data_IF_573418179033
#
_entry.id   IF_573418179033
#
_cell.length_a   1.000
_cell.length_b   1.000
_cell.length_c   1.000
_cell.angle_alpha   90.00
_cell.angle_beta   90.00
_cell.angle_gamma   90.00
#
_symmetry.space_group_name_H-M   'P 1'
#
loop_
_entity.id
_entity.type
_entity.pdbx_description
1 polymer ?
#
# COMPACT_ATOMS: atom_id res chain seq x y z
N UNK A 1 2.67 14.32 -9.49
CA UNK A 1 3.85 14.87 -8.67
C UNK A 1 5.32 13.74 -9.13
N UNK A 2 6.40 14.63 -9.23
CA UNK A 2 7.91 14.12 -9.63
C UNK A 2 8.12 14.78 -8.02
N UNK A 3 8.89 13.57 -7.73
CA UNK A 3 9.29 13.34 -6.29
C UNK A 3 11.27 14.30 -6.92
N UNK A 4 11.62 14.98 -6.37
CA UNK A 4 12.72 15.35 -6.48
C UNK A 4 14.15 15.30 -5.60
N UNK A 5 13.79 15.55 -4.47
CA UNK A 5 14.75 15.59 -3.20
C UNK A 5 13.89 14.54 -2.26
N UNK A 6 14.83 14.34 -0.88
CA UNK A 6 14.46 13.62 0.25
C UNK A 6 15.15 14.16 1.11
N UNK A 7 15.06 14.30 2.79
CA UNK A 7 15.90 14.53 3.85
C UNK A 7 15.17 13.40 4.70
N UNK A 8 16.33 12.73 5.24
CA UNK A 8 16.08 11.49 6.37
C UNK A 8 16.77 11.83 8.03
N UNK A 9 15.66 11.38 8.40
CA UNK A 9 16.09 11.75 9.55
C UNK A 9 16.08 10.35 10.45
N UNK A 10 17.39 9.90 11.13
CA UNK A 10 17.64 9.01 11.54
C UNK A 10 17.77 8.81 13.24
N UNK A 11 17.17 7.70 14.35
CA UNK A 11 17.84 8.05 15.23
C UNK A 11 17.66 6.06 15.71
N UNK A 12 19.09 6.01 16.24
CA UNK A 12 19.25 4.52 16.74
C UNK A 12 19.66 4.08 17.94
N UNK A 13 19.64 3.10 18.66
CA UNK A 13 20.50 2.83 19.95
C UNK A 13 21.77 1.76 19.41
N UNK A 14 22.47 2.35 21.00
CA UNK A 14 23.39 1.65 20.78
C UNK A 14 24.08 0.24 20.16
N UNK A 15 23.17 -0.43 20.10
CA UNK A 15 23.19 -1.84 19.41
C UNK A 15 23.38 -2.21 18.14
N UNK A 16 23.32 -0.86 17.25
CA UNK A 16 23.68 -0.77 15.84
C UNK A 16 25.01 -0.37 15.43
N UNK A 17 25.77 -1.44 14.52
CA UNK A 17 27.08 -1.69 14.40
C UNK A 17 26.87 -0.41 13.12
N UNK A 18 28.33 -0.19 12.96
CA UNK A 18 28.58 0.95 12.09
C UNK A 18 28.43 0.52 10.29
N UNK A 19 29.15 -0.54 10.26
CA UNK A 19 28.78 -1.80 9.05
C UNK A 19 27.29 -1.87 8.76
N UNK A 20 26.29 -2.25 10.28
CA UNK A 20 24.82 -2.34 9.64
C UNK A 20 24.39 -1.11 9.28
N UNK A 21 24.40 0.53 9.57
CA UNK A 21 24.61 1.24 9.58
C UNK A 21 24.63 1.87 7.80
N UNK A 22 26.10 2.15 7.31
CA UNK A 22 26.88 1.67 5.65
C UNK A 22 25.93 0.81 5.61
N UNK A 23 25.40 -0.63 5.76
CA UNK A 23 24.30 -1.42 4.87
C UNK A 23 22.96 -0.60 4.37
N UNK A 24 22.63 -0.05 5.67
CA UNK A 24 21.71 1.03 5.59
C UNK A 24 21.39 2.04 4.69
N UNK A 25 22.41 2.68 4.27
CA UNK A 25 22.87 3.79 3.92
C UNK A 25 23.08 3.41 2.41
N UNK A 26 23.45 2.50 2.29
CA UNK A 26 24.01 1.57 0.91
C UNK A 26 22.24 1.35 0.09
N UNK A 27 21.58 1.05 0.96
CA UNK A 27 20.29 0.64 0.56
C UNK A 27 19.15 2.19 0.29
N UNK A 28 19.56 3.19 0.84
CA UNK A 28 19.19 4.81 0.81
C UNK A 28 19.61 5.35 -0.77
N UNK A 29 21.00 4.70 -0.85
CA UNK A 29 21.84 5.67 -1.60
C UNK A 29 20.81 4.65 -3.27
N UNK A 30 20.32 3.49 -3.34
CA UNK A 30 20.44 2.42 -4.36
C UNK A 30 18.50 3.12 -4.73
N UNK A 31 17.88 3.47 -3.42
CA UNK A 31 16.56 4.02 -3.83
C UNK A 31 16.71 5.50 -4.25
N UNK A 32 17.84 6.31 -4.08
CA UNK A 32 17.54 7.31 -4.22
C UNK A 32 17.74 7.38 -5.80
N UNK A 33 18.87 6.62 -6.03
CA UNK A 33 19.06 6.08 -7.87
C UNK A 33 18.05 6.05 -8.77
N UNK A 34 17.22 4.63 -7.85
CA UNK A 34 16.18 3.70 -8.66
C UNK A 34 14.99 5.16 -8.62
N UNK A 35 14.53 6.00 -7.79
CA UNK A 35 13.67 6.87 -7.79
C UNK A 35 13.99 7.85 -8.75
N UNK A 36 15.17 8.47 -8.71
CA UNK A 36 15.64 9.65 -8.90
C UNK A 36 15.44 10.76 -8.20
N UNK A 37 15.95 10.29 -7.24
CA UNK A 37 15.72 11.88 -5.90
C UNK A 37 17.15 11.45 -4.81
N UNK A 38 17.76 13.33 -5.12
CA UNK A 38 18.36 13.70 -3.89
C UNK A 38 18.43 13.19 -2.48
N UNK A 39 19.33 12.93 -1.54
CA UNK A 39 19.17 13.33 -0.60
C UNK A 39 20.10 14.20 -0.32
N UNK A 40 19.52 15.12 0.26
CA UNK A 40 19.79 16.49 0.36
C UNK A 40 19.88 16.56 1.96
N UNK A 41 19.76 16.13 2.82
CA UNK A 41 20.56 16.08 4.44
C UNK A 41 19.28 15.52 5.03
N UNK A 42 19.47 15.76 6.27
CA UNK A 42 18.75 15.20 7.68
C UNK A 42 18.93 15.30 8.81
N UNK A 43 19.07 14.50 9.95
CA UNK A 43 19.44 14.18 10.90
C UNK A 43 19.87 12.58 11.49
N UNK A 44 20.93 12.71 12.69
CA UNK A 44 21.17 11.57 12.83
C UNK A 44 21.14 11.60 14.80
N UNK A 45 20.13 11.16 15.45
CA UNK A 45 20.22 11.28 16.78
C UNK A 45 20.40 9.65 17.41
N UNK A 46 20.11 10.06 18.99
CA UNK A 46 19.95 8.86 19.64
C UNK A 46 18.86 8.16 19.83
N UNK A 47 18.28 6.73 19.93
CA UNK A 47 17.13 6.09 20.04
C UNK A 47 17.60 4.97 21.23
N UNK A 48 16.04 4.94 22.38
CA UNK A 48 16.50 4.09 23.35
C UNK A 48 15.76 2.83 23.22
N UNK A 49 15.06 2.60 21.83
CA UNK A 49 14.83 1.33 21.55
C UNK A 49 14.56 1.34 20.29
N UNK A 50 15.54 0.64 19.62
CA UNK A 50 15.79 0.27 18.02
C UNK A 50 16.15 1.14 17.05
N UNK A 51 15.78 1.55 16.09
CA UNK A 51 15.87 2.03 14.97
C UNK A 51 14.64 3.12 14.32
N UNK A 52 14.51 4.40 14.50
CA UNK A 52 13.10 4.96 14.19
C UNK A 52 14.08 5.98 12.80
N UNK A 53 12.96 5.61 11.22
CA UNK A 53 13.70 6.33 10.33
C UNK A 53 12.23 7.97 10.27
N UNK A 54 12.44 8.51 9.82
CA UNK A 54 11.33 9.35 9.15
C UNK A 54 12.12 10.31 8.43
N UNK A 55 11.63 9.78 6.71
CA UNK A 55 11.50 10.32 5.66
C UNK A 55 10.92 11.51 5.13
N UNK A 56 11.30 12.69 4.37
CA UNK A 56 10.25 13.55 3.67
C UNK A 56 10.79 13.79 2.33
N UNK A 57 9.68 13.39 1.83
CA UNK A 57 9.71 13.54 0.29
C UNK A 57 9.17 14.87 -0.08
N UNK A 58 9.87 15.65 -1.41
CA UNK A 58 9.87 17.00 -1.94
C UNK A 58 9.93 16.70 -3.08
N UNK A 59 8.84 17.43 -3.56
CA UNK A 59 8.58 17.10 -5.32
C UNK A 59 8.04 18.14 -5.86
N UNK A 60 7.73 18.23 -6.87
CA UNK A 60 6.82 19.36 -8.15
C UNK A 60 5.72 18.72 -8.80
N UNK A 61 4.79 19.50 -8.77
CA UNK A 61 3.77 19.28 -9.77
C UNK A 61 2.76 20.75 -10.36
N UNK A 62 2.23 20.62 -11.69
CA UNK A 62 1.75 21.33 -12.43
C UNK A 62 0.24 21.77 -11.60
N UNK A 63 -0.22 22.95 -11.18
CA UNK A 63 -1.17 23.01 -10.87
C UNK A 63 -2.35 22.22 -11.07
N UNK A 64 -2.70 22.39 -12.06
CA UNK A 64 -3.90 21.66 -12.52
C UNK A 64 -3.34 20.14 -13.07
N UNK A 65 -2.37 19.86 -12.54
CA UNK A 65 -2.26 17.90 -12.68
C UNK A 65 -2.00 17.76 -10.60
N UNK A 66 -2.40 18.59 -10.16
CA UNK A 66 -2.39 18.11 -8.57
C UNK A 66 -3.78 17.08 -8.23
N UNK A 67 -3.38 15.88 -7.89
CA UNK A 67 -4.99 15.16 -7.54
C UNK A 67 -5.00 14.67 -5.96
N UNK A 68 -5.98 15.15 -5.53
CA UNK A 68 -6.12 15.25 -3.93
C UNK A 68 -6.94 14.18 -3.64
N UNK A 69 -7.32 13.62 -1.97
CA UNK A 69 -8.26 12.43 -1.81
C UNK A 69 -9.86 13.20 -1.70
N UNK A 70 -9.99 14.25 -1.96
CA UNK A 70 -11.53 14.59 -1.56
C UNK A 70 -12.15 15.37 -2.69
N UNK A 71 -11.71 14.81 -4.21
CA UNK A 71 -12.27 15.25 -5.27
C UNK A 71 -12.97 14.12 -6.41
N UNK A 72 -12.79 12.70 -5.63
CA UNK A 72 -13.65 11.91 -6.00
C UNK A 72 -15.33 12.43 -6.43
N UNK A 73 -16.25 11.98 -7.32
CA UNK A 73 -17.20 12.31 -8.10
C UNK A 73 -18.12 10.68 -8.15
N UNK A 74 -19.19 11.05 -7.50
CA UNK A 74 -20.54 10.11 -7.88
C UNK A 74 -20.11 9.18 -9.60
N UNK A 75 -20.34 7.98 -9.17
CA UNK A 75 -20.35 7.08 -10.33
C UNK A 75 -18.82 7.35 -11.07
N UNK A 76 -17.57 7.59 -10.67
CA UNK A 76 -16.26 7.69 -10.26
C UNK A 76 -16.15 6.06 -10.43
N UNK A 77 -15.49 5.43 -11.69
CA UNK A 77 -14.68 3.66 -11.01
C UNK A 77 -13.50 3.84 -9.97
N UNK A 78 -13.78 3.24 -9.26
CA UNK A 78 -12.77 2.97 -7.85
C UNK A 78 -11.63 1.18 -8.16
N UNK A 79 -10.13 2.21 -8.58
CA UNK A 79 -9.22 1.20 -8.78
C UNK A 79 -8.32 1.44 -8.10
N UNK A 80 -7.49 0.07 -8.44
CA UNK A 80 -6.84 -0.16 -7.25
C UNK A 80 -5.69 -0.57 -8.57
N UNK A 81 -4.02 -0.29 -8.31
CA UNK A 81 -3.00 -0.80 -8.81
C UNK A 81 -2.43 -2.50 -8.23
N UNK A 82 -1.48 -2.81 -8.90
CA UNK A 82 -1.13 -4.55 -8.57
C UNK A 82 -2.09 -5.11 -7.67
N UNK A 83 -1.68 -6.02 -6.32
CA UNK A 83 -2.37 -6.94 -5.75
C UNK A 83 -2.19 -6.50 -4.24
N UNK A 84 -3.27 -7.30 -3.40
CA UNK A 84 -3.19 -6.64 -2.14
C UNK A 84 -3.56 -8.13 -0.73
N UNK A 85 -2.69 -7.79 0.05
CA UNK A 85 -2.72 -8.45 1.69
C UNK A 85 -1.44 -8.95 1.33
N UNK A 86 -1.06 -9.01 0.44
CA UNK A 86 0.57 -9.77 0.13
C UNK A 86 1.91 -9.57 1.55
N UNK A 87 2.31 -8.04 1.44
CA UNK A 87 2.29 -7.03 2.85
C UNK A 87 2.26 -7.61 3.72
N UNK A 88 1.06 -7.77 4.13
CA UNK A 88 0.27 -8.21 5.91
C UNK A 88 0.83 -10.16 5.86
N UNK A 89 0.91 -10.87 4.88
CA UNK A 89 0.91 -12.19 4.78
C UNK A 89 2.70 -12.26 4.91
N UNK A 90 3.29 -11.71 4.18
CA UNK A 90 4.80 -11.36 4.21
C UNK A 90 5.40 -11.32 6.02
N UNK A 91 4.59 -10.01 6.50
CA UNK A 91 4.65 -9.66 7.68
C UNK A 91 4.52 -10.94 8.84
N UNK A 92 3.41 -11.64 8.88
CA UNK A 92 2.66 -12.57 9.62
C UNK A 92 3.52 -14.00 9.56
N UNK A 93 4.53 -14.36 8.26
CA UNK A 93 5.52 -15.08 7.93
C UNK A 93 6.66 -15.18 8.73
N UNK A 94 7.42 -13.35 8.31
CA UNK A 94 8.57 -13.75 9.09
C UNK A 94 8.89 -13.23 10.80
N UNK A 95 7.52 -12.84 11.26
CA UNK A 95 6.97 -12.96 12.99
C UNK A 95 7.48 -14.22 12.89
N UNK A 96 6.71 -14.84 12.67
CA UNK A 96 6.31 -16.58 12.66
C UNK A 96 7.62 -17.36 12.89
N UNK A 97 8.38 -17.22 11.67
CA UNK A 97 9.50 -17.43 11.90
C UNK A 97 11.03 -17.17 12.45
N UNK A 98 10.59 -15.91 13.25
CA UNK A 98 11.64 -15.17 14.18
C UNK A 98 11.07 -15.92 15.03
N UNK A 99 10.27 -16.35 15.58
CA UNK A 99 9.69 -16.50 17.17
C UNK A 99 9.97 -18.16 17.06
N UNK A 100 10.10 -18.71 16.11
CA UNK A 100 10.14 -19.99 15.62
C UNK A 100 12.27 -20.64 15.91
N UNK A 101 12.69 -19.76 15.42
CA UNK A 101 14.07 -19.63 16.01
C UNK A 101 14.08 -19.06 17.29
N UNK A 102 13.71 -17.89 17.53
CA UNK A 102 13.83 -17.44 18.76
C UNK A 102 14.04 -18.30 20.15
N UNK A 103 12.96 -19.65 20.22
CA UNK A 103 12.77 -20.75 20.42
C UNK A 103 13.70 -21.85 20.86
N UNK A 104 13.93 -22.34 19.16
CA UNK A 104 15.19 -22.48 18.64
C UNK A 104 15.98 -22.25 17.56
N UNK A 105 16.85 -21.69 18.22
CA UNK A 105 17.95 -21.76 17.33
C UNK A 105 18.62 -22.34 16.15
N UNK A 106 18.50 -24.03 16.04
CA UNK A 106 19.01 -24.69 15.40
C UNK A 106 18.23 -24.99 14.58
N UNK A 107 16.42 -24.34 14.38
CA UNK A 107 15.55 -25.11 13.06
C UNK A 107 15.92 -23.64 11.82
N UNK A 108 16.56 -24.37 10.75
CA UNK A 108 16.38 -22.82 9.72
C UNK A 108 15.02 -22.49 9.42
N UNK A 109 15.19 -21.45 9.47
CA UNK A 109 13.46 -20.34 8.85
C UNK A 109 12.62 -20.96 7.58
N UNK A 110 11.61 -21.60 7.53
CA UNK A 110 11.23 -21.64 6.55
C UNK A 110 10.83 -20.73 5.88
N UNK A 111 11.90 -20.14 4.99
CA UNK A 111 11.41 -19.21 3.93
C UNK A 111 11.28 -19.12 2.43
N UNK A 112 11.81 -20.51 2.41
CA UNK A 112 12.34 -20.86 0.60
C UNK A 112 10.91 -20.97 -0.45
N UNK A 113 11.06 -20.93 -1.46
CA UNK A 113 9.67 -20.15 -1.99
C UNK A 113 8.83 -19.11 -1.71
N UNK A 114 8.93 -18.29 -0.94
CA UNK A 114 8.50 -17.27 0.00
C UNK A 114 8.52 -15.74 -0.83
N UNK A 115 9.56 -16.01 -2.10
CA UNK A 115 9.94 -15.05 -2.32
C UNK A 115 9.48 -13.30 -2.84
N UNK A 116 7.98 -13.74 -3.16
CA UNK A 116 6.97 -12.94 -3.54
C UNK A 116 6.49 -11.94 -2.48
N UNK A 117 6.17 -13.18 -1.43
CA UNK A 117 5.45 -12.30 0.13
C UNK A 117 6.21 -11.67 1.00
N UNK A 118 7.58 -11.85 0.68
CA UNK A 118 8.14 -11.73 1.72
C UNK A 118 8.69 -10.30 1.44
N UNK A 119 9.03 -10.79 -0.23
CA UNK A 119 9.53 -9.24 -1.22
C UNK A 119 8.42 -7.71 -1.05
N UNK A 120 7.20 -8.07 -0.89
CA UNK A 120 6.03 -7.23 -0.47
C UNK A 120 6.19 -6.43 0.76
N UNK A 121 6.22 -7.29 1.34
CA UNK A 121 6.75 -6.99 2.95
C UNK A 121 8.35 -5.93 3.30
N UNK A 122 9.39 -6.50 3.10
CA UNK A 122 10.56 -6.08 2.85
C UNK A 122 11.30 -5.08 1.62
N UNK A 123 10.32 -4.78 0.80
CA UNK A 123 10.94 -4.37 -0.26
C UNK A 123 9.65 -3.77 -1.14
N UNK A 124 8.81 -2.84 -0.47
CA UNK A 124 7.21 -2.24 -1.41
C UNK A 124 8.23 -1.50 -2.08
N UNK A 125 7.51 -1.53 -3.01
CA UNK A 125 7.45 -0.06 -4.35
C UNK A 125 6.68 0.78 -4.57
N UNK A 126 7.44 2.02 -4.65
CA UNK A 126 6.40 3.15 -4.86
C UNK A 126 5.84 2.95 -6.73
N UNK A 127 4.65 2.80 -6.98
CA UNK A 127 4.32 2.55 -8.45
C UNK A 127 4.50 3.98 -9.32
N UNK A 128 5.43 4.24 -9.60
CA UNK A 128 5.87 5.28 -10.19
C UNK A 128 5.01 5.04 -12.02
N UNK A 129 5.88 3.23 -12.28
CA UNK A 129 4.89 3.07 -13.51
C UNK A 129 3.58 3.14 -13.72
N UNK A 130 2.65 3.10 -12.78
CA UNK A 130 1.17 3.27 -12.96
C UNK A 130 1.00 4.74 -13.22
N UNK A 131 1.70 5.63 -12.25
CA UNK A 131 1.84 7.15 -12.64
C UNK A 131 2.52 7.46 -14.40
N UNK A 132 3.09 7.27 -14.67
CA UNK A 132 3.49 7.58 -15.72
C UNK A 132 2.09 6.90 -16.98
N UNK A 133 1.81 5.48 -16.73
CA UNK A 133 0.68 4.24 -17.79
C UNK A 133 -0.38 5.97 -17.20
N UNK A 134 -0.99 6.50 -16.28
CA UNK A 134 -1.97 7.37 -16.29
C UNK A 134 -1.52 8.66 -17.16
N UNK A 135 -0.64 9.08 -16.93
CA UNK A 135 -0.30 10.35 -17.77
C UNK A 135 -0.27 9.81 -19.32
N UNK A 136 0.74 9.13 -19.70
CA UNK A 136 0.98 8.76 -21.10
C UNK A 136 -0.76 8.21 -21.77
N UNK A 137 -1.59 7.66 -21.05
CA UNK A 137 -3.05 7.33 -21.70
C UNK A 137 -3.78 8.79 -21.48
N UNK A 138 -3.54 10.08 -20.60
CA UNK A 138 -4.32 11.33 -21.11
C UNK A 138 -5.26 11.13 -19.56
N UNK A 139 -5.01 10.08 -18.59
CA UNK A 139 -6.24 9.72 -17.44
C UNK A 139 -5.54 10.74 -16.34
N UNK A 140 -6.84 11.57 -16.03
CA UNK A 140 -5.97 12.19 -14.75
C UNK A 140 -7.67 11.62 -13.82
N UNK A 141 -6.72 11.06 -12.64
CA UNK A 141 -7.53 10.88 -11.63
C UNK A 141 -8.40 11.70 -10.82
N UNK A 142 -9.21 11.37 -10.39
CA UNK A 142 -10.30 12.25 -9.67
C UNK A 142 -9.54 12.40 -8.09
N UNK A 143 -9.47 11.02 -7.69
CA UNK A 143 -8.28 11.00 -6.45
C UNK A 143 -7.63 10.34 -6.24
N UNK A 144 -7.20 10.22 -5.22
CA UNK A 144 -5.84 9.27 -5.07
C UNK A 144 -5.29 9.46 -3.92
N UNK A 145 -4.84 8.17 -3.70
CA UNK A 145 -4.12 7.69 -2.44
C UNK A 145 -3.44 6.79 -2.43
N UNK A 146 -2.27 5.93 -1.30
CA UNK A 146 -1.66 4.87 -1.68
C UNK A 146 -2.71 4.12 -0.47
N UNK A 147 -1.92 2.46 -0.58
CA UNK A 147 -2.60 1.47 0.52
C UNK A 147 -1.65 1.05 1.72
N UNK A 148 -1.65 2.16 2.78
CA UNK A 148 -0.98 1.73 3.70
C UNK A 148 -1.57 0.80 4.76
N UNK A 149 -3.18 1.06 5.31
CA UNK A 149 -3.89 0.52 6.27
C UNK A 149 -4.70 -0.59 5.27
N UNK A 150 -4.75 -0.79 4.40
CA UNK A 150 -5.70 -1.95 4.08
C UNK A 150 -6.57 -1.08 3.39
N UNK A 151 -7.18 -1.94 1.92
CA UNK A 151 -8.12 -1.36 1.23
C UNK A 151 -9.53 -0.77 1.62
N UNK A 152 -9.73 -0.93 2.75
CA UNK A 152 -11.31 -0.31 3.22
C UNK A 152 -11.11 0.81 4.26
N UNK A 153 -9.71 0.84 4.61
CA UNK A 153 -9.30 2.28 5.62
C UNK A 153 -9.53 3.65 4.25
N UNK A 154 -8.52 2.98 3.23
CA UNK A 154 -8.59 4.29 2.18
C UNK A 154 -9.70 4.48 1.62
N UNK A 155 -10.19 3.30 1.07
CA UNK A 155 -11.85 3.72 0.15
C UNK A 155 -12.74 4.72 1.27
N UNK A 156 -12.61 4.26 2.81
CA UNK A 156 -13.17 5.06 3.72
C UNK A 156 -12.84 6.69 3.94
N UNK A 157 -11.40 6.22 3.38
CA UNK A 157 -10.84 8.08 3.56
C UNK A 157 -11.13 8.62 2.24
N UNK A 158 -11.60 8.13 1.23
CA UNK A 158 -12.30 9.03 -0.19
C UNK A 158 -13.87 9.14 0.04
N UNK A 159 -14.18 8.25 0.61
CA UNK A 159 -15.68 8.45 1.02
C UNK A 159 -16.04 9.69 1.78
N UNK A 160 -15.14 9.95 2.75
CA UNK A 160 -15.47 10.76 4.14
C UNK A 160 -14.93 12.24 3.28
N UNK A 161 -13.86 12.34 2.78
CA UNK A 161 -13.15 13.29 1.95
C UNK A 161 -13.62 14.11 1.14
N UNK A 162 -14.47 12.98 0.53
CA UNK A 162 -15.08 13.63 -0.85
C UNK A 162 -16.76 13.78 -0.83
N UNK A 163 -17.27 12.95 0.51
CA UNK A 163 -18.57 13.41 0.54
C UNK A 163 -19.32 12.05 0.06
N UNK A 164 -18.85 11.15 0.01
CA UNK A 164 -19.66 10.27 -1.11
C UNK A 164 -19.36 8.26 0.11
N UNK A 165 -20.33 7.32 -0.58
CA UNK A 165 -20.43 6.19 -0.89
C UNK A 165 -19.64 5.50 -1.60
N UNK A 166 -19.57 4.38 -0.77
CA UNK A 166 -18.97 3.20 -1.81
C UNK A 166 -19.26 2.05 -2.46
N UNK A 167 -19.36 1.19 -3.96
CA UNK A 167 -19.20 -0.06 -3.77
C UNK A 167 -18.29 -0.41 -4.04
N UNK A 168 -17.97 -1.63 -2.96
CA UNK A 168 -16.57 -2.40 -3.74
C UNK A 168 -17.37 -4.08 -4.01
N UNK A 169 -16.55 -4.71 -5.13
CA UNK A 169 -16.55 -5.69 -5.05
C UNK A 169 -15.93 -7.09 -4.99
N UNK A 170 -16.54 -7.95 -4.10
CA UNK A 170 -15.17 -8.90 -3.84
C UNK A 170 -14.17 -9.62 -4.81
N UNK A 171 -15.08 -9.68 -5.56
CA UNK A 171 -14.72 -10.99 -7.30
C UNK A 171 -13.47 -9.87 -7.48
N UNK A 172 -13.34 -8.59 -7.68
CA UNK A 172 -12.82 -7.71 -7.85
C UNK A 172 -11.24 -7.60 -7.21
N UNK A 173 -11.43 -8.01 -6.25
CA UNK A 173 -10.26 -7.74 -5.45
C UNK A 173 -9.02 -8.13 -6.21
N UNK A 174 -8.01 -7.76 -6.61
CA UNK A 174 -7.22 -8.31 -6.84
C UNK A 174 -5.90 -9.24 -6.01
N UNK A 175 -5.76 -10.14 -5.62
CA UNK A 175 -4.98 -10.81 -4.72
C UNK A 175 -4.42 -12.12 -5.43
N UNK A 176 -3.25 -12.05 -5.52
CA UNK A 176 -2.44 -12.87 -5.99
C UNK A 176 -2.44 -13.94 -5.43
N UNK A 177 -1.99 -15.17 -6.44
CA UNK A 177 -2.48 -16.47 -6.01
C UNK A 177 -1.41 -16.96 -4.77
N UNK A 178 -0.55 -16.67 -4.60
CA UNK A 178 0.95 -16.94 -3.72
C UNK A 178 0.29 -16.54 -2.24
N UNK A 179 -0.70 -15.03 -2.44
CA UNK A 179 -1.08 -14.73 -1.06
C UNK A 179 -2.27 -15.77 -0.76
N UNK A 180 -3.10 -16.21 -1.81
CA UNK A 180 -4.24 -16.75 -1.56
C UNK A 180 -3.44 -18.11 -0.78
N UNK A 181 -2.84 -18.41 -1.00
CA UNK A 181 -2.52 -20.18 -0.41
C UNK A 181 -1.71 -19.66 0.85
N UNK A 182 -0.63 -18.54 0.96
CA UNK A 182 -0.18 -17.96 2.53
C UNK A 182 -1.57 -17.88 3.46
N UNK A 183 -2.76 -17.29 2.64
CA UNK A 183 -4.16 -17.29 3.48
C UNK A 183 -4.49 -18.00 4.06
N UNK A 184 -4.47 -19.32 3.09
CA UNK A 184 -4.97 -20.30 3.91
C UNK A 184 -4.03 -21.15 4.29
N UNK A 185 -2.89 -21.30 4.43
CA UNK A 185 -1.66 -21.90 5.14
C UNK A 185 -1.82 -21.06 6.88
N UNK A 186 -2.04 -20.08 6.86
CA UNK A 186 -2.18 -19.44 7.81
C UNK A 186 -3.48 -19.65 8.63
N UNK A 187 -4.75 -19.91 8.35
CA UNK A 187 -6.14 -20.14 8.21
C UNK A 187 -7.00 -18.82 8.75
N UNK A 188 -6.20 -18.11 7.25
CA UNK A 188 -6.67 -16.90 7.67
C UNK A 188 -8.01 -16.26 5.67
N UNK A 189 -8.59 -15.20 5.93
CA UNK A 189 -9.48 -15.31 4.80
C UNK A 189 -8.61 -14.35 3.62
N UNK A 190 -8.42 -14.63 2.71
CA UNK A 190 -7.29 -13.60 1.64
C UNK A 190 -8.22 -12.41 1.92
N UNK A 191 -9.62 -12.47 1.22
CA UNK A 191 -10.22 -10.96 1.12
C UNK A 191 -9.85 -10.18 2.75
N UNK A 192 -9.97 -10.58 3.48
CA UNK A 192 -9.73 -10.13 5.07
C UNK A 192 -8.25 -9.73 5.33
N UNK A 193 -7.42 -10.20 4.74
CA UNK A 193 -5.99 -9.45 4.36
C UNK A 193 -6.00 -8.55 3.36
N UNK A 194 -6.75 -8.74 2.42
CA UNK A 194 -6.59 -7.53 1.11
C UNK A 194 -7.33 -6.34 1.60
N UNK A 195 -8.36 -6.26 2.70
CA UNK A 195 -9.02 -5.14 3.44
C UNK A 195 -8.63 -4.79 4.35
N UNK A 196 -7.88 -5.53 5.30
CA UNK A 196 -7.75 -4.94 6.59
C UNK A 196 -5.95 -5.22 6.69
N UNK A 197 -4.61 -5.42 6.03
CA UNK A 197 -3.53 -6.20 6.60
C UNK A 197 -2.43 -4.72 6.10
N UNK A 198 -2.99 -4.02 5.29
CA UNK A 198 -2.27 -2.57 5.35
C UNK A 198 -0.72 -3.03 4.26
N UNK A 199 -0.16 -2.38 4.32
CA UNK A 199 1.48 -1.66 3.68
C UNK A 199 1.44 -2.46 2.55
N UNK A 200 0.40 -2.61 1.73
CA UNK A 200 0.77 -2.86 0.54
C UNK A 200 1.48 -1.84 -0.48
N UNK A 201 1.11 -1.09 -0.48
CA UNK A 201 1.86 0.97 -0.52
C UNK A 201 1.67 0.73 -2.49
N UNK A 202 0.27 -0.14 -2.58
CA UNK A 202 -0.22 0.01 -3.58
C UNK A 202 -1.13 1.37 -3.71
N UNK A 203 -1.45 1.96 -4.91
CA UNK A 203 -2.60 3.10 -5.61
C UNK A 203 -3.41 3.01 -5.65
N UNK A 204 -4.66 3.56 -4.76
CA UNK A 204 -6.21 3.63 -4.83
C UNK A 204 -6.44 4.54 -5.60
N UNK A 205 -7.04 5.04 -6.66
CA UNK A 205 -7.44 5.97 -7.04
C UNK A 205 -8.93 5.79 -7.87
N UNK A 206 -9.80 7.04 -7.93
CA UNK A 206 -10.75 6.97 -8.68
C UNK A 206 -10.49 7.91 -10.21
N UNK A 207 -11.56 7.23 -10.85
CA UNK A 207 -11.60 7.98 -12.37
C UNK A 207 -13.03 7.86 -13.13
N UNK A 208 -13.36 8.68 -14.22
CA UNK A 208 -14.28 8.56 -14.98
C UNK A 208 -14.77 7.61 -15.37
N UNK A 209 -15.71 7.45 -15.85
CA UNK A 209 -16.08 6.00 -16.33
C UNK A 209 -15.97 5.71 -18.11
N UNK A 210 -15.62 7.35 -18.49
CA UNK A 210 -15.55 7.03 -19.83
C UNK A 210 -13.57 6.83 -20.21
N UNK A 211 -12.82 6.33 -19.57
CA UNK A 211 -11.61 6.40 -19.41
C UNK A 211 -11.34 4.92 -18.79
N UNK A 212 -12.52 3.96 -19.00
CA UNK A 212 -12.48 2.87 -18.36
C UNK A 212 -11.59 2.13 -19.57
N UNK A 213 -11.90 2.26 -20.89
CA UNK A 213 -11.17 1.39 -21.63
C UNK A 213 -9.73 1.47 -22.13
N UNK A 214 -9.56 2.50 -21.77
CA UNK A 214 -8.12 2.85 -21.74
C UNK A 214 -7.37 2.02 -20.95
N UNK A 215 -7.82 1.60 -19.88
CA UNK A 215 -7.18 0.65 -18.45
C UNK A 215 -7.13 -0.71 -18.59
N UNK A 216 -8.81 -1.36 -19.56
CA UNK A 216 -8.90 -2.69 -19.59
C UNK A 216 -7.73 -3.67 -19.86
N UNK A 217 -7.22 -3.08 -21.01
CA UNK A 217 -5.76 -4.51 -20.92
C UNK A 217 -4.41 -4.28 -20.06
N UNK A 218 -4.64 -3.12 -18.93
CA UNK A 218 -3.75 -3.03 -18.06
C UNK A 218 -3.88 -3.80 -17.08
N UNK A 219 -3.39 -5.26 -16.92
CA UNK A 219 -3.28 -5.80 -15.77
C UNK A 219 -2.68 -5.92 -14.65
N UNK A 220 -1.79 -4.37 -14.23
CA UNK A 220 -1.72 -3.65 -13.10
C UNK A 220 -2.75 -3.15 -12.48
N UNK A 221 -3.81 -2.94 -13.57
CA UNK A 221 -4.76 -1.86 -12.53
C UNK A 221 -6.06 -2.89 -12.57
N UNK A 222 -6.83 -2.51 -11.43
CA UNK A 222 -8.02 -3.28 -11.46
C UNK A 222 -8.83 -2.77 -10.88
N UNK A 223 -10.46 -2.46 -11.85
CA UNK A 223 -11.75 -1.80 -12.01
C UNK A 223 -12.03 -2.51 -10.08
N UNK A 224 -11.79 -2.25 -8.93
CA UNK A 224 -12.89 -3.16 -7.75
C UNK A 224 -14.12 -2.62 -7.48
N UNK A 225 -14.51 -1.37 -7.88
CA UNK A 225 -16.47 -0.78 -7.79
C UNK A 225 -16.19 0.49 -8.14
N UNK A 226 -16.85 1.67 -7.70
CA UNK A 226 -17.40 2.66 -7.90
C UNK A 226 -17.75 3.47 -6.86
N UNK A 227 -17.64 4.51 -6.78
CA UNK A 227 -18.00 5.94 -6.19
C UNK A 227 -19.43 5.63 -5.92
N UNK A 228 -20.21 5.70 -4.98
CA UNK A 228 -22.05 5.68 -4.96
C UNK A 228 -22.33 7.19 -4.32
N UNK A 229 -23.56 7.54 -4.19
CA UNK A 229 -23.98 8.36 -3.69
C UNK A 229 -24.16 8.04 -1.44
N UNK A 230 -23.82 9.46 -1.04
CA UNK A 230 -23.75 9.01 0.54
C UNK A 230 -24.00 8.39 1.42
N UNK A 231 -26.40 8.64 0.77
CA UNK A 231 -27.31 8.04 1.48
C UNK A 231 -26.91 6.23 1.12
N UNK A 232 -25.95 5.53 0.26
CA UNK A 232 -25.82 4.48 0.34
C UNK A 232 -24.84 3.95 1.22
N UNK A 233 -23.76 4.85 1.72
CA UNK A 233 -22.75 4.52 2.61
C UNK A 233 -21.43 3.60 1.46
N UNK A 234 -20.73 3.09 2.31
CA UNK A 234 -19.44 2.04 1.79
C UNK A 234 -19.94 0.83 2.29
N UNK A 235 -19.97 0.18 1.18
CA UNK A 235 -20.17 -1.39 1.48
C UNK A 235 -19.68 -2.35 0.52
N UNK A 236 -19.20 -3.61 0.77
CA UNK A 236 -18.41 -4.84 0.02
C UNK A 236 -20.04 -5.52 -0.59
N UNK A 237 -19.87 -5.96 -1.72
CA UNK A 237 -20.82 -7.10 -2.36
C UNK A 237 -19.48 -7.95 -2.55
N UNK A 238 -19.86 -9.19 -1.90
CA UNK A 238 -19.46 -10.63 -1.73
C UNK A 238 -19.88 -11.62 -2.98
N UNK A 239 -18.82 -12.35 -3.32
CA UNK A 239 -19.19 -13.32 -4.27
C UNK A 239 -20.67 -14.21 -4.11
N UNK A 240 -21.37 -13.72 -3.27
CA UNK A 240 -22.28 -14.46 -2.78
C UNK A 240 -23.74 -13.76 -3.52
N UNK A 241 -23.24 -12.77 -3.29
CA UNK A 241 -24.19 -11.63 -3.52
C UNK A 241 -24.74 -10.81 -2.61
N UNK A 242 -24.19 -10.82 -1.22
CA UNK A 242 -24.59 -10.27 0.41
C UNK A 242 -23.86 -8.90 0.32
N UNK A 243 -24.71 -7.81 0.87
CA UNK A 243 -23.89 -6.71 1.02
C UNK A 243 -23.87 -6.32 2.27
N UNK A 244 -22.68 -5.98 2.49
CA UNK A 244 -22.08 -6.11 3.98
C UNK A 244 -21.24 -4.03 3.96
N UNK A 245 -21.44 -3.85 5.44
CA UNK A 245 -21.14 -2.29 5.06
C UNK A 245 -19.76 -3.00 5.45
N UNK A 246 -19.21 -1.70 4.99
CA UNK A 246 -17.42 -1.59 4.69
C UNK A 246 -17.01 -0.82 6.13
N UNK A 247 -16.07 -1.59 6.93
CA UNK A 247 -15.22 -1.60 7.87
C UNK A 247 -13.89 -1.38 8.19
N UNK A 248 -13.25 -0.21 8.34
CA UNK A 248 -11.87 -0.26 8.67
C UNK A 248 -11.38 -1.02 10.35
N UNK A 249 -10.51 -2.00 9.68
CA UNK A 249 -9.53 -2.35 11.22
C UNK A 249 -8.57 -2.08 11.06
N UNK A 250 -7.93 -1.18 10.53
CA UNK A 250 -6.42 -0.83 9.82
C UNK A 250 -6.20 -0.04 11.57
N UNK A 251 -4.66 0.34 11.83
CA UNK A 251 -4.55 1.23 12.88
C UNK A 251 -5.07 2.16 13.28
N UNK A 252 -5.17 2.47 14.69
CA UNK A 252 -5.76 3.83 15.29
C UNK A 252 -5.15 4.07 16.44
N UNK A 253 -4.23 5.28 16.44
CA UNK A 253 -3.49 5.49 17.20
C UNK A 253 -4.39 5.89 18.46
N UNK A 254 -5.71 5.96 18.76
CA UNK A 254 -6.72 6.23 19.79
C UNK A 254 -7.74 5.10 20.36
N UNK A 255 -7.59 4.08 20.08
CA UNK A 255 -8.42 3.49 19.92
C UNK A 255 -7.12 1.95 20.95
N UNK A 256 -7.56 1.85 22.21
CA UNK A 256 -6.88 0.57 22.68
C UNK A 256 -7.27 -0.37 22.84
#
# INVERSE_FOLDING_TARGET
ATPTQITMNIAFSNRFSLEALNEFYEGVYAACEKYGVDLIGGDTSNSHKGLIISVTAIGEVAPDQFVKRSTAQKGDLLCVSGDLGAAYLGLTLLEREKKIYLENPKLTPDLENQTYIIGRQLKPEARKDIIQFLEESDIKPTAMMDVSDGLSSEILHICKQSNLGAVLYEEKIPIAQESREMALKFGLDPTACALSGGEDYELLFTMKQEDYDKIVLNEQISVVGYMADISEGAHIITKGGNKFKLVSQGWNAFQQ
#
